data_IF_483684067171
#
_entry.id   IF_483684067171
#
_cell.length_a   1.000
_cell.length_b   1.000
_cell.length_c   1.000
_cell.angle_alpha   90.00
_cell.angle_beta   90.00
_cell.angle_gamma   90.00
#
_symmetry.space_group_name_H-M   'P 1'
#
loop_
_entity.id
_entity.type
_entity.pdbx_description
1 polymer ?
#
# COMPACT_ATOMS: atom_id res chain seq x y z
N UNK A 1 7.10 19.75 15.82
CA UNK A 1 6.77 20.88 15.24
C UNK A 1 8.05 20.83 14.30
N UNK A 2 7.73 20.19 12.92
CA UNK A 2 8.08 19.76 12.05
C UNK A 2 8.78 20.95 10.88
N UNK A 3 10.44 21.67 11.26
CA UNK A 3 10.82 22.72 11.02
C UNK A 3 10.61 22.87 9.82
N UNK A 4 9.85 24.75 9.13
CA UNK A 4 9.54 24.62 8.10
C UNK A 4 11.10 24.72 7.48
N UNK A 5 12.27 24.68 7.83
CA UNK A 5 13.17 24.75 7.50
C UNK A 5 13.26 23.46 6.54
N UNK A 6 12.75 21.90 6.60
CA UNK A 6 12.60 21.23 5.95
C UNK A 6 12.41 21.43 4.16
N UNK A 7 10.92 22.75 4.56
CA UNK A 7 10.22 22.59 2.92
C UNK A 7 11.04 22.77 1.94
N UNK A 8 12.22 23.80 2.39
CA UNK A 8 13.04 25.09 1.42
C UNK A 8 13.97 24.09 0.89
N UNK A 9 14.12 22.98 1.19
CA UNK A 9 15.49 21.98 0.66
C UNK A 9 15.44 21.49 -0.53
N UNK A 10 14.34 21.41 -0.94
CA UNK A 10 13.73 20.56 -2.12
C UNK A 10 14.36 21.52 -3.12
N UNK A 11 14.86 22.51 -3.41
CA UNK A 11 14.95 23.17 -4.55
C UNK A 11 17.23 23.71 -4.41
N UNK A 12 17.26 22.81 -3.21
CA UNK A 12 19.18 23.23 -2.97
C UNK A 12 19.47 21.85 -3.47
N UNK A 13 20.21 20.94 -4.35
CA UNK A 13 20.78 20.12 -4.55
C UNK A 13 21.50 19.54 -3.76
N UNK A 14 22.63 20.29 -3.49
CA UNK A 14 23.57 20.41 -2.38
C UNK A 14 23.28 19.88 -1.30
N UNK A 15 22.27 20.21 -0.57
CA UNK A 15 21.34 20.43 1.37
C UNK A 15 20.75 18.92 0.39
N UNK A 16 20.45 18.68 -0.65
CA UNK A 16 19.64 17.34 -0.22
C UNK A 16 20.36 16.01 -0.86
N UNK A 17 21.35 16.21 -1.52
CA UNK A 17 22.71 15.27 -1.41
C UNK A 17 22.99 14.90 -0.02
N UNK A 18 23.38 15.91 0.47
CA UNK A 18 24.51 15.62 1.79
C UNK A 18 23.04 15.26 2.67
N UNK A 19 22.00 15.46 2.87
CA UNK A 19 20.57 14.49 3.20
C UNK A 19 20.27 13.44 3.26
N UNK A 20 20.58 12.97 1.66
CA UNK A 20 20.23 11.95 0.89
C UNK A 20 21.43 10.79 1.73
N UNK A 21 22.71 11.02 1.63
CA UNK A 21 23.90 10.69 2.07
C UNK A 21 23.90 10.15 3.66
N UNK A 22 23.26 11.48 4.75
CA UNK A 22 23.13 10.82 5.84
C UNK A 22 21.99 9.89 6.37
N UNK A 23 20.83 10.12 5.59
CA UNK A 23 20.19 8.95 5.57
C UNK A 23 20.37 7.91 4.93
N UNK A 24 21.22 7.80 4.25
CA UNK A 24 21.82 6.27 3.39
C UNK A 24 22.95 5.78 5.13
N UNK A 25 24.13 6.43 5.19
CA UNK A 25 24.71 6.23 5.89
C UNK A 25 23.42 5.79 7.60
N UNK A 26 22.75 6.15 7.67
CA UNK A 26 21.84 6.04 8.90
C UNK A 26 21.32 4.55 8.68
N UNK A 27 20.86 4.24 7.55
CA UNK A 27 20.15 2.97 6.94
C UNK A 27 21.12 2.07 7.02
N UNK A 28 22.38 1.85 6.23
CA UNK A 28 23.74 1.21 6.40
C UNK A 28 23.78 0.55 7.72
N UNK A 29 24.32 1.66 8.59
CA UNK A 29 24.17 1.16 9.88
C UNK A 29 23.48 0.28 10.82
N UNK A 30 22.37 0.43 10.77
CA UNK A 30 21.05 0.43 11.42
C UNK A 30 19.73 -0.93 10.64
N UNK A 31 19.93 -0.93 9.51
CA UNK A 31 19.40 -2.28 8.15
C UNK A 31 20.41 -2.64 7.59
N UNK A 32 21.58 -2.56 7.49
CA UNK A 32 22.35 -3.12 6.40
C UNK A 32 22.04 -2.86 4.67
N UNK A 33 22.41 -3.97 4.13
CA UNK A 33 22.08 -3.91 2.82
C UNK A 33 20.73 -4.75 2.16
N UNK A 34 19.93 -5.33 3.32
CA UNK A 34 19.14 -6.24 3.57
C UNK A 34 17.84 -5.15 2.52
N UNK A 35 17.25 -5.84 1.55
CA UNK A 35 15.81 -4.96 0.72
C UNK A 35 14.69 -6.22 1.05
N UNK A 36 13.74 -5.42 1.82
CA UNK A 36 12.89 -6.28 2.04
C UNK A 36 11.38 -5.65 0.91
N UNK A 37 11.37 -6.50 -0.15
CA UNK A 37 10.25 -6.14 -1.03
C UNK A 37 8.55 -6.63 -0.35
N UNK A 38 7.85 -5.94 -0.44
CA UNK A 38 6.46 -5.97 0.10
C UNK A 38 5.55 -5.82 -1.16
N UNK A 39 4.62 -6.49 -1.59
CA UNK A 39 3.53 -6.42 -2.46
C UNK A 39 2.31 -6.25 -2.12
N UNK A 40 1.50 -6.08 -2.48
CA UNK A 40 -0.03 -5.81 -2.05
C UNK A 40 -1.04 -5.25 -3.38
N UNK A 41 -1.84 -6.39 -3.47
CA UNK A 41 -2.50 -7.00 -4.44
C UNK A 41 -4.17 -6.47 -4.00
N UNK A 42 -5.14 -5.42 -4.34
CA UNK A 42 -6.22 -4.83 -4.04
C UNK A 42 -7.12 -6.02 -4.34
N UNK A 43 -7.75 -6.64 -3.43
CA UNK A 43 -8.21 -7.57 -3.28
C UNK A 43 -10.25 -7.49 -4.11
N UNK A 44 -10.48 -6.15 -3.31
CA UNK A 44 -11.88 -5.32 -3.61
C UNK A 44 -11.49 -4.38 -4.17
N UNK A 45 -12.65 -3.78 -5.40
CA UNK A 45 -12.08 -2.49 -5.58
C UNK A 45 -13.50 -1.25 -6.08
N UNK A 46 -13.41 -0.24 -5.24
CA UNK A 46 -13.81 0.85 -5.76
C UNK A 46 -15.71 0.49 -4.86
N UNK A 47 -16.98 1.62 -5.09
CA UNK A 47 -17.61 1.00 -3.86
C UNK A 47 -17.71 1.32 -2.59
N UNK A 48 -16.76 2.05 -2.07
CA UNK A 48 -16.60 1.94 -0.50
C UNK A 48 -17.64 2.87 0.33
N UNK A 49 -18.26 2.53 1.11
CA UNK A 49 -19.17 3.54 1.92
C UNK A 49 -18.84 4.54 2.53
N UNK A 50 -17.38 4.09 2.74
CA UNK A 50 -16.67 5.45 3.59
C UNK A 50 -16.33 6.79 2.61
N UNK A 51 -16.64 8.11 3.61
CA UNK A 51 -16.55 9.21 2.95
C UNK A 51 -15.30 9.87 3.14
N UNK A 52 -13.99 8.86 2.89
CA UNK A 52 -12.69 9.74 3.21
C UNK A 52 -12.01 10.41 2.27
N UNK A 53 -11.62 11.47 2.21
CA UNK A 53 -11.69 12.97 1.70
C UNK A 53 -10.58 12.56 0.25
N UNK A 54 -9.40 11.57 0.57
CA UNK A 54 -8.37 11.52 -0.21
C UNK A 54 -8.75 10.26 -0.45
N UNK A 55 -9.85 8.76 -0.76
CA UNK A 55 -9.87 8.07 -0.90
C UNK A 55 -10.24 7.56 -2.48
N UNK A 56 -9.57 7.29 -3.44
CA UNK A 56 -10.99 6.93 -5.11
C UNK A 56 -11.22 5.51 -5.10
N UNK A 57 -11.42 5.07 -3.68
CA UNK A 57 -12.28 4.19 -3.74
C UNK A 57 -13.55 4.60 -3.19
N UNK A 58 -13.66 5.58 -2.75
CA UNK A 58 -15.40 5.68 -2.05
C UNK A 58 -16.14 5.75 -3.23
N UNK A 59 -17.46 5.46 -3.09
CA UNK A 59 -18.54 5.61 -3.41
C UNK A 59 -18.98 7.53 -3.86
N UNK A 60 -18.34 8.09 -3.02
CA UNK A 60 -18.90 9.63 -2.51
C UNK A 60 -18.05 10.29 -3.86
N UNK A 61 -16.82 9.61 -4.43
CA UNK A 61 -15.97 10.56 -5.18
C UNK A 61 -15.99 9.62 -6.89
N UNK A 62 -16.41 10.81 -7.21
CA UNK A 62 -15.85 10.20 -9.33
C UNK A 62 -14.49 10.12 -9.43
N UNK A 63 -14.04 9.33 -9.16
CA UNK A 63 -12.35 9.05 -9.30
C UNK A 63 -12.18 8.35 -10.50
N UNK A 64 -12.36 7.76 -11.77
CA UNK A 64 -12.32 6.59 -12.57
C UNK A 64 -11.49 5.16 -11.95
N UNK A 65 -11.37 5.30 -10.86
CA UNK A 65 -10.98 3.75 -10.34
C UNK A 65 -11.99 2.96 -10.60
N UNK A 66 -11.39 1.67 -11.24
CA UNK A 66 -12.11 0.44 -12.00
C UNK A 66 -12.97 -0.24 -10.45
N UNK A 67 -13.84 -0.72 -10.18
CA UNK A 67 -14.70 -1.64 -9.50
C UNK A 67 -14.60 -2.81 -9.74
N UNK A 68 -14.38 -3.56 -9.16
CA UNK A 68 -14.74 -5.02 -8.95
C UNK A 68 -14.95 -5.38 -7.92
N UNK A 69 -15.81 -7.13 -7.60
CA UNK A 69 -15.85 -7.30 -6.32
C UNK A 69 -14.58 -8.44 -6.11
N UNK A 70 -14.87 -8.69 -4.71
CA UNK A 70 -13.42 -9.55 -4.14
C UNK A 70 -13.31 -10.82 -5.00
N UNK A 71 -12.67 -10.78 -5.18
CA UNK A 71 -11.01 -11.58 -6.11
C UNK A 71 -11.41 -13.00 -5.69
N UNK A 72 -11.72 -13.91 -6.32
CA UNK A 72 -11.89 -15.33 -5.70
C UNK A 72 -10.34 -15.94 -5.24
N UNK A 73 -10.58 -16.42 -4.02
CA UNK A 73 -9.08 -17.55 -4.01
C UNK A 73 -8.15 -18.02 -4.62
N UNK A 74 -8.80 -18.89 -5.80
CA UNK A 74 -7.47 -18.89 -7.05
C UNK A 74 -6.65 -17.79 -6.92
N UNK A 75 -7.27 -16.95 -7.08
CA UNK A 75 -6.87 -15.80 -8.41
C UNK A 75 -5.82 -15.55 -6.97
N UNK A 76 -6.22 -14.78 -6.12
CA UNK A 76 -5.01 -14.75 -4.91
C UNK A 76 -4.11 -15.54 -4.47
N UNK A 77 -4.42 -16.96 -4.74
CA UNK A 77 -2.89 -17.96 -4.07
C UNK A 77 -2.24 -17.91 -5.51
N UNK A 78 -2.92 -17.54 -7.22
CA UNK A 78 -1.88 -17.62 -8.12
C UNK A 78 -1.25 -15.83 -8.51
N UNK A 79 -1.23 -14.95 -7.85
CA UNK A 79 -1.00 -13.89 -7.62
C UNK A 79 0.24 -13.76 -6.28
N UNK A 80 0.15 -14.40 -5.15
CA UNK A 80 0.87 -14.93 -4.46
C UNK A 80 2.41 -15.34 -4.64
N UNK A 81 2.08 -17.10 -5.67
CA UNK A 81 2.97 -17.67 -6.19
C UNK A 81 3.94 -16.40 -7.08
N UNK A 82 3.32 -15.80 -8.09
CA UNK A 82 3.95 -15.22 -9.24
C UNK A 82 4.48 -13.86 -8.17
N UNK A 83 4.40 -13.61 -7.28
CA UNK A 83 5.12 -12.83 -6.04
C UNK A 83 5.86 -13.65 -5.08
N UNK A 84 5.62 -14.52 -5.02
CA UNK A 84 7.07 -15.19 -4.15
C UNK A 84 8.06 -16.13 -5.62
N UNK A 85 7.85 -16.07 -6.69
CA UNK A 85 9.25 -16.55 -7.77
C UNK A 85 9.48 -15.07 -8.22
N UNK A 86 9.05 -13.82 -8.25
CA UNK A 86 9.92 -12.59 -8.49
C UNK A 86 10.78 -12.11 -6.93
N UNK A 87 10.33 -12.63 -5.68
CA UNK A 87 11.18 -13.20 -4.45
C UNK A 87 10.87 -12.06 -3.88
N UNK A 88 9.48 -11.45 -3.46
CA UNK A 88 8.84 -10.67 -2.40
C UNK A 88 9.12 -11.16 -1.01
N UNK A 89 9.39 -10.32 -0.21
CA UNK A 89 9.64 -11.16 1.28
C UNK A 89 7.86 -11.17 2.01
N UNK A 90 7.07 -9.87 1.33
CA UNK A 90 5.88 -10.26 2.01
C UNK A 90 4.77 -9.90 0.90
N UNK A 91 3.80 -10.91 1.19
CA UNK A 91 2.02 -10.07 0.54
C UNK A 91 1.40 -10.07 1.03
N UNK A 92 0.39 -8.85 0.84
CA UNK A 92 -0.90 -8.92 1.15
C UNK A 92 -1.96 -8.18 0.71
N UNK A 93 -3.12 -8.91 0.84
CA UNK A 93 -4.69 -8.63 0.15
C UNK A 93 -5.28 -7.35 1.01
N UNK A 94 -5.57 -6.35 0.38
CA UNK A 94 -5.85 -5.11 1.17
C UNK A 94 -7.39 -5.05 -0.28
N UNK A 95 -8.41 -4.48 0.76
CA UNK A 95 -9.40 -4.27 0.29
C UNK A 95 -10.29 -2.80 0.65
N UNK A 96 -11.30 -2.70 0.39
CA UNK A 96 -12.28 -1.24 0.89
C UNK A 96 -12.84 -2.35 1.99
N UNK A 97 -12.92 -1.58 3.08
CA UNK A 97 -14.03 -1.69 4.36
C UNK A 97 -15.30 -1.45 3.77
N UNK A 98 -16.00 -2.03 4.02
CA UNK A 98 -17.80 -1.68 3.76
C UNK A 98 -17.97 -1.99 5.94
N UNK A 99 -18.43 -0.55 6.45
CA UNK A 99 -18.75 -0.61 7.90
C UNK A 99 -19.46 -1.86 8.17
N UNK A 100 -18.49 -3.17 9.27
CA UNK A 100 -18.69 -4.13 9.73
C UNK A 100 -20.44 -4.25 9.88
N UNK A 101 -20.91 -5.18 9.36
CA UNK A 101 -22.07 -5.50 9.62
C UNK A 101 -21.18 -7.13 8.99
N UNK A 102 -22.12 -8.19 10.17
CA UNK A 102 -22.08 -9.44 9.59
C UNK A 102 -22.11 -9.50 8.02
N UNK A 103 -21.39 -9.83 7.39
CA UNK A 103 -21.43 -9.93 5.90
C UNK A 103 -21.09 -11.43 5.62
N UNK A 104 -21.81 -12.07 4.54
CA UNK A 104 -21.00 -13.23 4.04
C UNK A 104 -20.04 -12.95 3.40
N UNK A 105 -19.31 -12.04 3.58
CA UNK A 105 -17.72 -11.39 2.77
C UNK A 105 -17.01 -11.28 3.75
N UNK A 106 -17.29 -11.21 4.97
CA UNK A 106 -16.11 -11.43 5.85
C UNK A 106 -15.69 -13.19 6.15
N UNK A 107 -16.71 -13.93 5.91
CA UNK A 107 -16.45 -15.77 6.22
C UNK A 107 -15.50 -15.75 5.18
N UNK A 108 -15.69 -15.07 4.08
CA UNK A 108 -14.86 -15.50 2.76
C UNK A 108 -13.12 -14.77 2.77
N UNK A 109 -13.50 -13.53 3.41
CA UNK A 109 -11.72 -13.45 3.81
C UNK A 109 -11.08 -14.06 4.85
N UNK A 110 -11.40 -14.98 5.40
CA UNK A 110 -11.27 -15.91 6.71
C UNK A 110 -10.87 -17.24 5.90
N UNK A 111 -11.20 -17.06 4.60
CA UNK A 111 -11.00 -18.87 3.70
C UNK A 111 -9.92 -18.32 3.10
N UNK A 112 -9.46 -17.42 2.32
CA UNK A 112 -8.14 -17.03 1.89
C UNK A 112 -6.62 -16.90 2.98
#
# INVERSE_FOLDING_TARGET
MINKAIFNIKDDNEVLEELCNSANEIREKFCGNIFDLCTITNAKSGKCSEDCKYCAQSAHFKTGAEVYPLISKEKALDEAKKVEVEGANRYSLVQVEESYGESEESDRLAEI
#
